data_IF_896827029816
#
_entry.id   IF_896827029816
#
_cell.length_a   1.000
_cell.length_b   1.000
_cell.length_c   1.000
_cell.angle_alpha   90.00
_cell.angle_beta   90.00
_cell.angle_gamma   90.00
#
_symmetry.space_group_name_H-M   'P 1'
#
loop_
_entity.id
_entity.type
_entity.pdbx_description
1 polymer ?
#
# COMPACT_ATOMS: atom_id res chain seq x y z
N UNK A 1 -1.15 11.44 -22.83
CA UNK A 1 -1.50 12.31 -21.59
C UNK A 1 -0.48 11.93 -20.48
N UNK A 2 -0.56 13.25 -19.40
CA UNK A 2 0.29 12.87 -18.32
C UNK A 2 0.19 11.71 -17.38
N UNK A 3 1.26 10.75 -17.92
CA UNK A 3 0.76 9.06 -17.37
C UNK A 3 0.32 9.58 -15.78
N UNK A 4 0.68 10.13 -14.93
CA UNK A 4 -0.02 10.55 -13.64
C UNK A 4 -1.41 10.41 -13.96
N UNK A 5 -2.15 11.19 -14.09
CA UNK A 5 -3.51 11.10 -14.27
C UNK A 5 -4.21 9.83 -14.91
N UNK A 6 -3.42 9.10 -15.57
CA UNK A 6 -4.35 7.57 -16.32
C UNK A 6 -3.70 6.65 -14.71
N UNK A 7 -2.83 6.76 -14.18
CA UNK A 7 -2.62 6.18 -12.21
C UNK A 7 -3.81 6.30 -11.56
N UNK A 8 -4.12 7.99 -11.57
CA UNK A 8 -4.90 7.90 -10.46
C UNK A 8 -6.20 7.87 -11.05
N UNK A 9 -6.23 7.95 -12.38
CA UNK A 9 -7.47 7.49 -12.34
C UNK A 9 -8.18 5.53 -12.67
N UNK A 10 -6.82 4.70 -12.43
CA UNK A 10 -6.84 3.53 -12.20
C UNK A 10 -6.81 3.27 -10.85
N UNK A 11 -6.24 3.79 -9.80
CA UNK A 11 -6.42 3.61 -8.58
C UNK A 11 -8.15 3.97 -8.11
N UNK A 12 -8.59 4.89 -8.61
CA UNK A 12 -9.89 4.98 -8.50
C UNK A 12 -10.81 4.35 -8.84
N UNK A 13 -10.56 3.63 -10.85
CA UNK A 13 -11.49 2.58 -11.26
C UNK A 13 -11.44 1.50 -10.05
N UNK A 14 -9.82 1.10 -9.63
CA UNK A 14 -10.09 -0.46 -8.81
C UNK A 14 -10.26 -0.05 -7.47
N UNK A 15 -10.79 1.13 -7.02
CA UNK A 15 -11.55 1.32 -6.05
C UNK A 15 -13.05 1.20 -6.09
N UNK A 16 -13.24 1.96 -6.73
CA UNK A 16 -14.76 2.08 -7.63
C UNK A 16 -15.55 0.65 -7.80
N UNK A 17 -14.74 -0.02 -8.31
CA UNK A 17 -14.96 -1.51 -8.90
C UNK A 17 -14.89 -2.77 -7.67
N UNK A 18 -14.25 -1.99 -6.72
CA UNK A 18 -14.18 -2.85 -5.41
C UNK A 18 -12.36 -3.95 -5.62
N UNK A 19 -12.16 -3.74 -6.72
CA UNK A 19 -10.78 -4.36 -7.10
C UNK A 19 -9.61 -4.29 -5.38
N UNK A 20 -9.90 -3.32 -5.19
CA UNK A 20 -8.75 -3.09 -3.82
C UNK A 20 -9.55 -3.08 -3.15
N UNK A 21 -10.05 -3.85 -2.92
CA UNK A 21 -10.79 -3.97 -1.38
C UNK A 21 -10.08 -4.74 0.08
N UNK A 22 -9.53 -5.81 -0.57
CA UNK A 22 -7.95 -6.47 0.06
C UNK A 22 -6.77 -5.84 0.68
N UNK A 23 -6.59 -4.64 -0.42
CA UNK A 23 -5.70 -3.59 0.10
C UNK A 23 -6.20 -2.50 1.14
N UNK A 24 -7.45 -1.89 1.20
CA UNK A 24 -7.80 -1.28 1.33
C UNK A 24 -8.34 -1.44 2.89
N UNK A 25 -8.80 -2.94 2.79
CA UNK A 25 -8.70 -3.50 4.57
C UNK A 25 -7.79 -3.47 5.07
N UNK A 26 -6.38 -3.72 4.48
CA UNK A 26 -5.06 -4.19 5.33
C UNK A 26 -5.05 -2.69 5.73
N UNK A 27 -5.17 -1.38 4.45
CA UNK A 27 -4.88 -0.03 5.15
C UNK A 27 -6.13 0.57 6.18
N UNK A 28 -7.23 -0.07 6.85
CA UNK A 28 -8.38 0.56 7.48
C UNK A 28 -9.11 1.34 6.66
N UNK A 29 -9.04 1.35 5.73
CA UNK A 29 -10.19 2.57 4.84
C UNK A 29 -11.34 1.39 4.20
N UNK A 30 -12.11 1.96 4.17
CA UNK A 30 -13.32 1.46 3.63
C UNK A 30 -13.54 2.02 2.36
N UNK A 31 -14.10 1.78 1.13
CA UNK A 31 -14.08 2.16 -0.08
C UNK A 31 -14.30 4.19 -0.33
N UNK A 32 -15.28 4.17 0.45
CA UNK A 32 -15.39 5.39 0.49
C UNK A 32 -14.80 6.58 1.13
N UNK A 33 -14.01 5.91 2.14
CA UNK A 33 -12.93 6.52 2.41
C UNK A 33 -11.64 6.83 1.54
N UNK A 34 -11.53 5.71 0.41
CA UNK A 34 -10.09 5.40 0.04
C UNK A 34 -10.54 6.59 -1.43
N UNK A 35 -11.83 6.53 -2.16
CA UNK A 35 -12.30 7.53 -2.59
C UNK A 35 -12.25 8.62 -2.31
N UNK A 36 -12.25 8.88 -0.88
CA UNK A 36 -12.60 10.53 -0.64
C UNK A 36 -10.73 11.19 -0.43
N UNK A 37 -9.57 9.66 -0.06
CA UNK A 37 -8.18 10.11 0.09
C UNK A 37 -8.12 10.57 -1.47
N UNK A 38 -8.57 9.99 -2.75
CA UNK A 38 -8.35 9.80 -3.99
C UNK A 38 -8.93 11.22 -4.30
N UNK A 39 -9.89 11.80 -3.87
CA UNK A 39 -10.13 12.94 -4.38
C UNK A 39 -9.49 14.03 -3.89
N UNK A 40 -8.94 14.00 -2.26
CA UNK A 40 -8.26 14.99 -1.66
C UNK A 40 -6.62 15.14 -2.11
N UNK A 41 -6.10 13.91 -2.81
CA UNK A 41 -4.59 13.86 -3.83
C UNK A 41 -5.46 14.73 -4.84
N UNK A 42 -6.56 14.56 -5.73
CA UNK A 42 -6.88 15.40 -6.75
C UNK A 42 -6.53 16.76 -7.01
N UNK A 43 -7.90 17.10 -5.75
CA UNK A 43 -8.14 18.20 -5.21
C UNK A 43 -6.90 19.01 -5.21
N UNK A 44 -6.47 18.75 -3.77
CA UNK A 44 -5.09 19.08 -3.01
C UNK A 44 -4.14 19.86 -4.14
N UNK A 45 -3.98 18.84 -4.97
CA UNK A 45 -2.84 18.86 -5.86
C UNK A 45 -2.61 20.34 -6.27
N UNK A 46 -3.86 21.11 -6.38
CA UNK A 46 -4.08 22.65 -6.89
C UNK A 46 -4.00 23.93 -5.20
N UNK A 47 -3.54 22.87 -4.23
CA UNK A 47 -3.27 23.39 -3.13
C UNK A 47 -1.86 23.59 -2.85
N UNK A 48 -1.14 24.58 -2.90
CA UNK A 48 -0.10 25.13 -2.44
C UNK A 48 0.15 26.02 -1.35
N UNK A 49 1.16 25.50 0.00
CA UNK A 49 0.83 26.47 0.87
C UNK A 49 2.56 27.04 1.00
N UNK A 50 2.62 28.09 0.75
CA UNK A 50 4.23 28.68 0.68
C UNK A 50 4.45 29.10 2.05
N UNK A 51 5.41 28.39 2.48
CA UNK A 51 6.51 29.24 3.71
C UNK A 51 7.68 29.85 3.32
N UNK A 52 7.61 31.33 2.83
CA UNK A 52 8.46 32.18 2.49
C UNK A 52 9.07 33.13 4.04
N UNK A 53 10.06 32.67 4.49
CA UNK A 53 11.27 33.24 5.12
C UNK A 53 12.45 33.65 4.91
N UNK A 54 13.13 34.77 4.46
CA UNK A 54 14.41 35.11 3.68
C UNK A 54 15.44 33.99 4.77
N UNK A 55 16.41 33.29 4.11
CA UNK A 55 16.72 33.03 2.45
C UNK A 55 15.75 31.41 2.18
N UNK A 56 14.86 31.20 2.75
CA UNK A 56 14.18 30.12 2.61
C UNK A 56 12.79 30.09 1.84
N UNK A 57 12.83 29.55 0.48
CA UNK A 57 11.48 29.38 0.07
C UNK A 57 10.83 28.09 0.07
N UNK A 58 9.91 27.95 0.61
CA UNK A 58 9.86 26.68 0.91
C UNK A 58 8.12 26.53 0.71
N UNK A 59 7.79 25.53 -0.63
CA UNK A 59 6.14 25.42 -0.75
C UNK A 59 5.94 24.04 -0.57
N UNK A 60 4.89 23.43 0.22
CA UNK A 60 4.23 22.17 0.67
C UNK A 60 3.18 21.92 0.11
N UNK A 61 2.72 20.91 -1.05
CA UNK A 61 1.40 20.90 -1.32
C UNK A 61 0.67 19.88 -1.12
N UNK A 62 -0.72 20.17 -0.90
CA UNK A 62 -1.79 19.98 -0.37
C UNK A 62 -1.61 18.16 -0.08
N UNK A 63 -1.71 17.96 -1.63
CA UNK A 63 -2.43 16.77 -2.52
C UNK A 63 -0.69 15.50 -2.30
N UNK A 64 -0.06 16.14 -2.63
CA UNK A 64 1.28 15.59 -2.88
C UNK A 64 2.50 15.27 -1.38
N UNK A 65 1.76 16.25 -0.43
CA UNK A 65 2.64 15.71 0.86
C UNK A 65 1.94 15.78 2.17
N UNK A 66 0.89 16.83 2.17
CA UNK A 66 0.19 16.90 3.40
C UNK A 66 -1.36 15.75 3.24
N UNK A 67 -1.58 15.37 2.61
CA UNK A 67 -2.82 14.11 1.78
C UNK A 67 -2.18 12.66 2.63
N UNK A 68 -0.97 12.08 2.07
CA UNK A 68 -0.04 10.82 2.35
C UNK A 68 0.21 11.14 3.45
N UNK A 69 0.37 12.17 3.84
CA UNK A 69 1.60 12.46 5.39
C UNK A 69 0.47 12.40 6.65
N UNK A 70 -0.91 12.54 6.00
CA UNK A 70 -1.99 12.62 7.21
C UNK A 70 -2.70 11.29 7.06
N UNK A 71 -2.45 10.51 5.93
CA UNK A 71 -2.84 8.86 5.51
C UNK A 71 -1.27 7.85 6.39
N UNK A 72 -0.09 8.51 6.84
CA UNK A 72 0.43 7.72 7.18
C UNK A 72 0.45 8.26 8.97
N UNK A 73 0.24 9.18 9.20
CA UNK A 73 -0.14 9.18 10.72
C UNK A 73 -1.59 8.76 11.21
N UNK A 74 -2.62 8.12 10.45
CA UNK A 74 -3.86 7.72 10.17
C UNK A 74 -3.22 6.12 10.65
N UNK A 75 -2.65 5.50 9.59
CA UNK A 75 -2.14 4.43 9.80
C UNK A 75 -1.39 3.75 10.69
N UNK A 76 -0.19 4.86 11.03
CA UNK A 76 0.38 4.50 12.51
C UNK A 76 -0.15 4.74 13.85
N UNK A 77 -1.54 5.06 13.64
CA UNK A 77 -2.41 5.29 14.93
C UNK A 77 -3.32 4.31 14.84
N UNK A 78 -3.24 3.51 13.40
CA UNK A 78 -4.27 2.21 13.69
C UNK A 78 -3.54 1.10 13.91
N UNK A 79 -2.14 0.99 14.02
CA UNK A 79 -1.29 -0.11 13.81
C UNK A 79 -1.47 -0.86 15.05
N UNK A 80 -1.62 -2.51 15.14
CA UNK A 80 -2.35 -3.42 15.64
C UNK A 80 -0.81 -3.52 16.82
N UNK A 81 -0.10 -3.21 16.59
CA UNK A 81 1.30 -3.49 17.72
C UNK A 81 2.14 -2.35 17.81
N UNK A 82 2.60 -1.97 18.54
CA UNK A 82 3.92 -1.05 18.98
C UNK A 82 5.12 -1.41 18.12
N UNK A 83 5.36 -2.78 17.74
CA UNK A 83 6.56 -3.22 16.93
C UNK A 83 6.06 -3.24 15.50
N UNK A 84 5.22 -2.89 14.89
CA UNK A 84 4.27 -2.83 13.62
C UNK A 84 5.07 -0.98 14.14
N UNK A 85 4.86 -0.29 14.16
CA UNK A 85 5.43 1.59 14.47
C UNK A 85 6.68 1.38 14.08
N UNK A 86 7.25 0.58 14.84
CA UNK A 86 8.65 0.67 15.15
C UNK A 86 9.67 0.19 14.00
N UNK A 87 8.95 -1.04 13.39
CA UNK A 87 9.53 -1.52 12.42
C UNK A 87 9.16 -0.52 11.07
N UNK A 88 7.84 -0.08 10.88
CA UNK A 88 7.19 0.79 9.45
C UNK A 88 8.53 1.82 9.68
N UNK A 89 8.90 3.05 11.05
CA UNK A 89 9.55 3.77 11.62
C UNK A 89 10.88 3.30 10.47
N UNK A 90 12.05 2.26 10.86
CA UNK A 90 12.89 1.70 10.89
C UNK A 90 13.15 1.65 9.48
N UNK A 91 11.97 1.06 8.58
CA UNK A 91 11.34 0.65 7.41
C UNK A 91 11.70 2.44 6.49
N UNK A 92 11.00 3.23 7.17
CA UNK A 92 11.33 4.69 6.44
C UNK A 92 12.84 5.14 6.70
N UNK A 93 13.49 5.09 7.73
CA UNK A 93 14.79 5.21 7.96
C UNK A 93 15.70 5.09 6.79
N UNK A 94 15.21 3.11 6.08
CA UNK A 94 15.91 2.22 6.00
C UNK A 94 15.68 3.17 3.96
N UNK A 95 14.61 3.38 3.51
CA UNK A 95 14.10 3.86 2.36
C UNK A 95 14.77 5.42 2.13
N UNK A 96 14.51 6.00 3.18
CA UNK A 96 15.50 7.96 3.09
C UNK A 96 16.90 7.47 2.95
N UNK A 97 17.27 6.73 3.55
CA UNK A 97 19.14 6.39 3.83
C UNK A 97 19.46 5.57 1.92
N UNK A 98 18.32 4.83 1.69
CA UNK A 98 19.34 4.48 0.21
C UNK A 98 18.83 5.33 -0.68
N UNK A 99 17.35 5.92 -0.83
CA UNK A 99 17.32 7.12 -1.73
C UNK A 99 17.91 8.06 -1.59
N UNK A 100 18.89 9.03 -0.54
CA UNK A 100 20.02 9.83 -0.49
C UNK A 100 20.80 8.81 -0.32
N UNK A 101 21.23 8.03 -0.95
CA UNK A 101 22.83 6.73 -0.83
C UNK A 101 22.59 7.55 -2.72
N UNK A 102 21.52 6.76 -3.54
CA UNK A 102 21.45 6.72 -4.92
C UNK A 102 21.37 8.43 -5.17
N UNK A 103 21.16 9.30 -4.60
CA UNK A 103 21.74 10.93 -4.95
C UNK A 103 22.77 10.87 -4.95
N UNK A 104 23.54 10.11 -3.86
CA UNK A 104 25.14 11.01 -3.86
C UNK A 104 26.16 9.93 -4.98
N UNK A 105 25.16 8.69 -5.54
CA UNK A 105 25.98 8.18 -5.98
C UNK A 105 25.83 8.31 -7.81
N UNK A 106 24.35 8.65 -7.96
CA UNK A 106 23.74 9.33 -9.52
C UNK A 106 24.13 10.70 -9.47
N UNK A 107 24.79 11.23 -10.55
CA UNK A 107 24.97 12.69 -10.87
C UNK A 107 23.75 12.78 -11.96
N UNK A 108 22.49 13.10 -12.10
CA UNK A 108 20.96 13.36 -12.53
C UNK A 108 21.45 14.55 -13.88
N UNK A 109 22.91 13.88 -14.71
CA UNK A 109 22.99 14.68 -15.57
C UNK A 109 21.71 14.65 -16.60
N UNK A 110 22.31 16.27 -17.30
CA UNK A 110 21.15 16.07 -18.60
C UNK A 110 20.71 15.14 -19.16
N UNK A 111 21.31 14.27 -19.95
CA UNK A 111 21.04 12.77 -20.28
C UNK A 111 20.61 11.95 -19.68
N UNK A 112 20.30 12.02 -17.88
CA UNK A 112 19.47 10.58 -17.44
C UNK A 112 18.29 11.24 -17.58
N UNK A 113 17.78 12.19 -17.55
CA UNK A 113 16.33 12.78 -17.62
C UNK A 113 15.84 12.24 -18.81
N UNK A 114 16.64 12.18 -20.21
CA UNK A 114 15.79 11.86 -20.87
C UNK A 114 15.58 10.67 -21.00
N UNK A 115 15.33 9.14 -20.37
CA UNK A 115 15.95 7.84 -20.33
C UNK A 115 14.90 7.82 -19.23
N UNK A 116 14.64 8.25 -17.44
CA UNK A 116 13.38 8.49 -17.02
C UNK A 116 13.41 9.51 -15.88
N UNK A 117 12.68 10.31 -15.89
CA UNK A 117 12.34 11.47 -15.05
C UNK A 117 12.53 11.15 -13.47
N UNK A 118 13.63 12.05 -12.79
CA UNK A 118 14.34 11.72 -11.50
C UNK A 118 12.75 11.18 -10.67
N UNK A 119 11.69 11.38 -10.42
CA UNK A 119 10.51 12.08 -9.79
C UNK A 119 10.23 10.61 -9.85
N UNK A 120 10.29 9.52 -11.25
CA UNK A 120 9.87 8.06 -11.35
C UNK A 120 11.11 7.49 -10.88
N UNK A 121 12.45 7.72 -11.24
CA UNK A 121 13.01 6.89 -10.11
C UNK A 121 12.72 6.57 -8.75
N UNK A 122 12.82 7.93 -7.96
CA UNK A 122 12.26 8.34 -7.03
C UNK A 122 11.41 7.15 -6.28
N UNK A 123 10.02 7.56 -7.27
CA UNK A 123 8.88 6.54 -6.46
C UNK A 123 9.23 5.68 -6.76
N UNK A 124 10.15 4.52 -7.96
CA UNK A 124 10.08 3.40 -8.34
C UNK A 124 10.98 2.70 -6.95
N UNK A 125 12.19 3.15 -7.04
CA UNK A 125 12.97 2.73 -5.70
C UNK A 125 12.47 3.30 -4.39
N UNK A 126 11.57 4.23 -3.96
CA UNK A 126 11.06 4.73 -2.90
C UNK A 126 10.43 3.58 -2.69
N UNK A 127 9.76 3.29 -3.75
CA UNK A 127 8.22 2.48 -3.46
C UNK A 127 9.15 0.81 -2.94
N UNK A 128 9.82 0.38 -4.01
CA UNK A 128 10.71 -0.77 -3.99
C UNK A 128 11.60 -1.44 -2.85
N UNK A 129 11.83 -0.31 -2.46
CA UNK A 129 12.84 -0.19 -1.08
C UNK A 129 11.72 -0.22 -0.13
N UNK A 130 10.86 0.81 0.05
CA UNK A 130 9.54 0.65 0.85
C UNK A 130 8.99 -0.43 1.17
N UNK A 131 8.93 -1.07 -0.10
CA UNK A 131 7.77 -2.44 0.08
C UNK A 131 8.66 -3.41 0.81
N UNK A 132 10.01 -3.56 0.56
CA UNK A 132 11.38 -4.61 1.09
C UNK A 132 11.49 -4.59 2.62
N UNK A 133 11.50 -3.11 3.04
CA UNK A 133 11.37 -2.99 4.51
C UNK A 133 9.79 -3.07 4.95
N UNK A 134 9.36 -2.93 4.75
CA UNK A 134 7.65 -2.81 5.73
C UNK A 134 7.19 -4.44 6.20
N UNK A 135 7.22 -5.39 4.87
CA UNK A 135 7.43 -6.26 5.00
C UNK A 135 5.65 -6.66 5.10
N UNK A 136 4.81 -5.67 5.25
CA UNK A 136 3.04 -5.77 5.33
C UNK A 136 2.65 -4.44 4.70
N UNK A 137 1.73 -5.04 3.85
CA UNK A 137 1.07 -3.48 3.20
C UNK A 137 1.00 -2.39 3.54
N UNK A 138 0.61 -2.10 5.05
CA UNK A 138 0.70 -0.58 5.43
C UNK A 138 2.14 -0.59 6.24
N UNK A 139 3.13 -1.29 6.62
CA UNK A 139 4.11 -0.89 6.78
C UNK A 139 5.54 -0.21 5.64
N UNK A 140 4.94 -0.88 4.27
CA UNK A 140 5.40 -0.67 3.08
C UNK A 140 4.66 0.92 2.77
N UNK A 141 3.38 0.86 2.87
CA UNK A 141 2.95 2.51 2.58
C UNK A 141 3.92 3.53 3.42
N UNK A 142 3.90 3.36 4.98
CA UNK A 142 4.54 4.27 5.38
C UNK A 142 5.96 4.27 5.47
N UNK A 143 6.61 3.12 4.85
CA UNK A 143 7.87 2.84 5.09
C UNK A 143 8.39 4.03 3.69
N UNK A 144 7.48 3.72 2.36
CA UNK A 144 8.24 4.05 1.13
C UNK A 144 7.89 5.82 1.50
N UNK A 145 6.11 6.01 2.16
CA UNK A 145 6.02 7.45 2.42
C UNK A 145 7.10 8.73 3.18
N UNK A 146 6.92 8.17 4.49
CA UNK A 146 7.99 8.50 5.12
C UNK A 146 9.30 8.94 4.47
N UNK A 147 9.87 8.09 3.99
CA UNK A 147 11.02 7.43 3.08
C UNK A 147 11.44 8.68 2.37
N UNK A 148 10.58 8.71 1.32
CA UNK A 148 10.42 9.75 0.37
C UNK A 148 10.51 11.33 0.99
N UNK A 149 9.65 11.39 2.04
CA UNK A 149 9.87 12.45 2.70
C UNK A 149 10.80 12.62 3.51
N UNK A 150 11.68 11.95 3.97
CA UNK A 150 12.74 11.99 4.70
C UNK A 150 14.22 12.41 3.55
N UNK A 151 13.94 12.30 2.02
CA UNK A 151 14.63 12.75 1.46
C UNK A 151 14.73 14.18 1.48
N UNK A 152 13.51 14.93 1.14
CA UNK A 152 13.35 16.00 1.21
C UNK A 152 13.44 17.03 2.06
N UNK A 153 13.27 16.08 3.40
CA UNK A 153 13.50 16.97 4.64
C UNK A 153 15.49 16.90 4.49
N UNK A 154 16.42 15.97 4.17
CA UNK A 154 17.49 16.13 4.17
C UNK A 154 17.94 16.96 2.80
N UNK A 155 16.98 17.13 1.48
CA UNK A 155 17.49 18.35 0.65
C UNK A 155 17.64 19.59 1.27
N UNK A 156 16.20 19.78 2.24
CA UNK A 156 15.97 21.24 2.43
C UNK A 156 17.41 21.59 3.27
N UNK A 157 17.35 20.48 4.63
CA UNK A 157 18.49 21.11 5.76
C UNK A 157 20.01 20.99 4.55
N UNK A 158 20.07 20.51 3.87
CA UNK A 158 21.41 20.26 2.99
C UNK A 158 21.88 22.02 2.17
N UNK A 159 20.26 22.01 1.49
CA UNK A 159 20.01 23.68 0.92
C UNK A 159 20.28 24.49 1.86
N UNK A 160 19.57 24.65 3.28
CA UNK A 160 20.07 25.65 4.24
C UNK A 160 21.21 26.26 4.87
N UNK A 161 22.20 24.82 4.72
CA UNK A 161 23.61 24.87 4.81
C UNK A 161 24.35 25.72 3.85
N UNK A 162 23.91 26.01 2.39
CA UNK A 162 24.68 26.34 1.25
C UNK A 162 24.41 27.41 1.31
N UNK A 163 25.54 28.57 0.58
CA UNK A 163 25.33 29.85 0.37
C UNK A 163 24.51 29.78 -0.93
N UNK A 164 23.49 30.82 -0.55
CA UNK A 164 22.18 31.13 -1.63
C UNK A 164 20.88 31.14 -1.13
N UNK A 165 19.80 31.95 -1.73
CA UNK A 165 18.43 31.73 -1.73
C UNK A 165 17.76 30.30 -2.19
N UNK A 166 17.24 29.25 -1.23
CA UNK A 166 17.12 28.03 -1.33
C UNK A 166 15.44 27.64 -1.37
N UNK A 167 15.30 27.00 -2.60
CA UNK A 167 14.04 26.77 -3.02
C UNK A 167 13.93 25.40 -3.05
N UNK A 168 12.75 24.70 -2.31
CA UNK A 168 12.36 23.58 -2.36
C UNK A 168 10.93 23.55 -2.45
N UNK A 169 10.17 22.06 -3.20
CA UNK A 169 8.73 22.42 -2.98
C UNK A 169 8.86 21.07 -2.69
N UNK A 170 8.27 20.65 -1.77
CA UNK A 170 7.82 19.14 -0.96
C UNK A 170 6.58 18.98 -1.49
N UNK A 171 6.53 17.86 -2.21
CA UNK A 171 5.13 17.36 -2.88
C UNK A 171 5.02 18.39 -3.69
N UNK A 172 5.98 18.75 -4.74
CA UNK A 172 5.53 19.77 -5.66
C UNK A 172 4.71 19.22 -7.20
N UNK A 173 4.95 18.18 -7.21
CA UNK A 173 3.93 17.41 -8.56
C UNK A 173 2.57 17.13 -7.96
N UNK A 174 2.12 17.45 -6.93
CA UNK A 174 0.70 17.04 -6.84
C UNK A 174 0.78 15.67 -6.07
N UNK A 175 -0.67 14.56 -7.11
CA UNK A 175 -0.75 13.88 -6.89
C UNK A 175 0.15 12.82 -7.48
N UNK A 176 0.89 13.87 -8.43
CA UNK A 176 1.77 12.77 -9.15
C UNK A 176 3.30 12.58 -8.07
N UNK A 177 3.34 13.37 -7.57
CA UNK A 177 4.90 13.39 -6.64
C UNK A 177 5.45 12.19 -6.30
N UNK A 178 6.69 12.04 -6.21
CA UNK A 178 7.28 10.74 -5.77
C UNK A 178 6.78 10.12 -4.29
N UNK A 179 6.17 11.30 -3.67
CA UNK A 179 6.10 10.39 -2.42
C UNK A 179 4.30 9.60 -2.40
N UNK A 180 3.55 10.45 -3.23
CA UNK A 180 1.88 9.69 -3.94
C UNK A 180 2.44 8.64 -4.47
N UNK A 181 3.35 8.16 -5.66
CA UNK A 181 3.89 7.09 -6.36
C UNK A 181 4.58 6.62 -5.82
N UNK A 182 5.42 6.50 -4.40
CA UNK A 182 6.25 5.78 -3.48
C UNK A 182 5.36 4.75 -3.15
N UNK A 183 4.38 5.59 -2.23
CA UNK A 183 3.46 4.78 -1.50
C UNK A 183 2.52 3.57 -2.24
N UNK A 184 1.86 4.03 -3.25
CA UNK A 184 1.21 3.46 -3.85
C UNK A 184 1.82 2.14 -4.62
N UNK A 185 2.89 2.21 -4.95
CA UNK A 185 3.90 1.53 -5.93
C UNK A 185 3.76 -0.08 -4.74
N UNK A 186 4.31 1.14 -3.47
CA UNK A 186 4.86 -0.27 -2.14
C UNK A 186 3.80 -1.00 -1.97
N UNK A 187 2.65 -0.31 -1.99
CA UNK A 187 1.31 -1.36 -1.42
C UNK A 187 0.61 -2.16 -2.39
N UNK A 188 1.03 -1.90 -3.56
CA UNK A 188 0.79 -2.73 -4.96
C UNK A 188 1.89 -3.63 -4.71
N UNK A 189 3.03 -3.59 -4.62
CA UNK A 189 4.32 -4.52 -4.25
C UNK A 189 3.80 -5.47 -3.41
N UNK A 190 3.50 -5.18 -1.88
CA UNK A 190 2.85 -5.88 -0.75
C UNK A 190 1.49 -6.85 -1.28
N UNK A 191 0.62 -6.31 -2.04
CA UNK A 191 -0.16 -6.67 -2.14
C UNK A 191 -0.05 -8.39 -2.76
N UNK A 192 0.78 -7.76 -4.60
CA UNK A 192 0.64 -8.98 -5.18
C UNK A 192 1.69 -9.64 -4.70
N UNK A 193 2.50 -9.75 -3.88
CA UNK A 193 3.59 -9.97 -3.62
C UNK A 193 3.13 -11.22 -2.45
N UNK A 194 2.01 -10.52 -1.23
CA UNK A 194 1.78 -11.10 -0.39
C UNK A 194 0.55 -12.38 -0.43
N UNK A 195 -0.04 -11.67 -1.77
CA UNK A 195 -0.84 -12.81 -2.14
C UNK A 195 -0.53 -13.97 -2.82
N UNK A 196 0.57 -13.52 -3.95
CA UNK A 196 1.44 -14.81 -4.48
C UNK A 196 1.92 -15.63 -3.48
N UNK A 197 2.31 -15.57 -2.38
CA UNK A 197 3.73 -16.24 -1.43
C UNK A 197 2.16 -16.66 -0.54
N UNK A 198 0.31 -16.44 -0.34
CA UNK A 198 -0.31 -16.70 0.50
C UNK A 198 -0.88 -18.05 -0.36
N UNK A 199 -0.75 -17.75 -1.78
CA UNK A 199 -1.36 -19.06 -2.63
C UNK A 199 -0.66 -20.33 -3.03
N UNK A 200 0.74 -19.92 -2.91
CA UNK A 200 1.84 -20.78 -2.84
C UNK A 200 2.11 -21.24 -1.76
N UNK A 201 1.54 -21.13 -0.55
CA UNK A 201 1.81 -21.73 0.62
C UNK A 201 0.67 -22.22 1.17
N UNK A 202 -0.37 -22.87 0.23
CA UNK A 202 -1.31 -23.71 0.12
C UNK A 202 -2.30 -23.29 0.57
N UNK A 203 -2.80 -21.94 0.33
CA UNK A 203 -3.86 -21.01 0.48
C UNK A 203 -4.70 -21.21 1.40
N UNK A 204 -5.85 -20.44 2.06
CA UNK A 204 -6.22 -19.92 3.59
C UNK A 204 -6.58 -21.71 4.02
N UNK A 205 -6.27 -21.60 5.51
CA UNK A 205 -6.83 -23.14 6.27
C UNK A 205 -8.39 -23.11 6.46
N UNK A 206 -8.86 -23.82 5.13
CA UNK A 206 -10.38 -23.87 4.72
C UNK A 206 -11.01 -24.91 6.17
N UNK A 207 -10.05 -25.43 7.27
CA UNK A 207 -10.67 -26.28 8.21
C UNK A 207 -12.02 -25.23 9.31
N UNK A 208 -11.51 -24.31 9.22
CA UNK A 208 -12.66 -23.87 10.10
C UNK A 208 -13.30 -22.95 9.80
N UNK A 209 -13.88 -22.83 8.24
CA UNK A 209 -15.16 -22.50 6.95
C UNK A 209 -15.70 -23.63 6.45
N UNK A 210 -15.56 -24.99 6.84
CA UNK A 210 -16.59 -25.65 5.65
C UNK A 210 -17.72 -25.27 6.90
N UNK A 211 -18.77 -25.39 6.44
CA UNK A 211 -19.83 -25.04 6.69
C UNK A 211 -20.60 -26.45 7.27
N UNK A 212 -21.05 -26.27 8.75
CA UNK A 212 -21.84 -27.21 9.29
C UNK A 212 -22.36 -28.17 8.87
N UNK A 213 -22.71 -28.14 7.50
CA UNK A 213 -23.57 -28.84 6.56
C UNK A 213 -22.90 -30.14 5.91
N UNK A 214 -21.05 -30.20 6.51
CA UNK A 214 -20.57 -31.38 5.70
C UNK A 214 -20.09 -32.06 7.20
N UNK A 215 -20.75 -32.04 8.31
CA UNK A 215 -20.47 -32.20 9.42
C UNK A 215 -21.60 -33.18 9.59
N UNK A 216 -21.56 -34.26 10.46
CA UNK A 216 -22.97 -35.06 10.75
C UNK A 216 -22.97 -34.57 12.73
N UNK A 217 -24.78 -35.49 12.90
CA UNK A 217 -24.80 -34.47 14.04
C UNK A 217 -23.45 -34.82 15.18
N UNK A 218 -21.98 -35.86 15.27
CA UNK A 218 -21.69 -35.55 15.42
C UNK A 218 -20.11 -35.33 15.61
N UNK A 219 -20.34 -34.36 14.43
CA UNK A 219 -18.63 -33.67 13.97
C UNK A 219 -18.05 -34.60 13.28
N UNK A 220 -18.56 -35.27 12.69
CA UNK A 220 -17.38 -36.44 11.45
C UNK A 220 -17.65 -35.57 9.87
N UNK A 221 -16.70 -35.32 9.60
CA UNK A 221 -17.24 -35.11 7.70
C UNK A 221 -17.50 -36.48 7.55
N UNK A 222 -18.68 -36.28 6.54
CA UNK A 222 -19.62 -36.73 5.84
C UNK A 222 -18.55 -37.01 4.68
N UNK A 223 -18.53 -38.49 4.41
CA UNK A 223 -17.94 -39.53 3.57
C UNK A 223 -18.97 -39.72 1.93
N UNK A 224 -18.80 -38.96 0.96
CA UNK A 224 -19.59 -38.66 0.25
C UNK A 224 -19.36 -40.33 -0.79
N UNK A 225 -18.91 -41.53 -0.17
CA UNK A 225 -18.99 -42.43 -0.58
C UNK A 225 -19.34 -43.84 -0.26
N UNK A 226 -20.41 -43.18 0.83
CA UNK A 226 -21.51 -44.26 1.49
C UNK A 226 -22.85 -44.41 1.17
N UNK A 227 -23.34 -43.40 0.80
CA UNK A 227 -24.68 -43.15 -0.25
C UNK A 227 -25.07 -44.39 -0.92
N UNK A 228 -23.95 -45.40 -1.21
CA UNK A 228 -24.72 -46.55 -1.94
C UNK A 228 -24.85 -47.78 -1.35
N UNK A 229 -24.51 -47.72 -0.22
CA UNK A 229 -25.29 -48.93 0.24
C UNK A 229 -26.30 -49.36 1.23
N UNK A 230 -27.19 -50.67 0.90
CA UNK A 230 -28.75 -50.91 1.89
C UNK A 230 -27.93 -51.20 3.45
N UNK A 231 -28.95 -50.35 4.07
CA UNK A 231 -28.62 -50.97 5.53
C UNK A 231 -28.89 -51.88 5.55
N UNK A 232 -28.83 -53.39 6.46
CA UNK A 232 -28.42 -54.60 6.66
C UNK A 232 -29.57 -54.21 8.02
N UNK A 233 -30.86 -54.58 7.90
CA UNK A 233 -32.05 -53.71 9.10
C UNK A 233 -33.68 -53.58 8.72
N UNK A 234 -33.43 -53.14 6.82
CA UNK A 234 -35.05 -54.10 6.85
C UNK A 234 -35.54 -55.14 5.99
N UNK A 235 -35.93 -56.15 7.03
CA UNK A 235 -36.56 -57.44 6.80
C UNK A 235 -37.86 -56.63 8.09
N UNK A 236 -38.87 -55.75 6.92
CA UNK A 236 -40.33 -56.37 7.11
C UNK A 236 -40.90 -57.37 7.39
N UNK A 237 -41.24 -58.36 8.19
CA UNK A 237 -41.90 -59.77 8.11
C UNK A 237 -43.53 -59.25 7.38
N UNK A 238 -44.05 -60.10 7.18
CA UNK A 238 -45.64 -60.08 6.53
C UNK A 238 -46.17 -59.39 5.35
N UNK A 239 -46.60 -60.36 4.63
CA UNK A 239 -47.62 -61.12 4.54
C UNK A 239 -48.05 -61.98 3.74
N UNK A 240 -48.92 -63.37 4.08
CA UNK A 240 -49.29 -64.65 4.04
C UNK A 240 -50.95 -64.37 2.46
N UNK A 241 -50.68 -64.66 1.98
CA UNK A 241 -51.86 -65.70 1.11
C UNK A 241 -52.96 -64.49 0.26
N UNK A 242 -53.67 -64.92 -0.63
CA UNK A 242 -53.96 -66.80 -1.01
C UNK A 242 -53.65 -67.12 -2.27
#
# INVERSE_FOLDING_TARGET
MPLGLIVLLAVAALIFFGAAHRVLDRLHLNDVQALVVVALLAAGSFVEIPFRRPPVELTVNVGGALVPLALVVYLLARADTGWERVRAILGAAVTGGALWGITQLTDFEPGFADVLDPLWLVGLVGGGVGYLAGRSRRASFVSATLGVLALDVIHLIRGLSAPGPVRVAVGGAGAFDAIVVAGILAVGLAEVVGEGLERLQGGPDTRHRRAPALFNDRGQPEDPGAAGSPRPGDRREGEEHP
#
